data_IF_378382951773
#
_entry.id   IF_378382951773
#
_cell.length_a   1.000
_cell.length_b   1.000
_cell.length_c   1.000
_cell.angle_alpha   90.00
_cell.angle_beta   90.00
_cell.angle_gamma   90.00
#
_symmetry.space_group_name_H-M   'P 1'
#
loop_
_entity.id
_entity.type
_entity.pdbx_description
1 polymer ?
#
# COMPACT_ATOMS: atom_id res chain seq x y z
N UNK A 1 -47.49 -30.19 -32.12
CA UNK A 1 -47.10 -31.40 -32.55
C UNK A 1 -46.18 -31.88 -30.83
N UNK A 2 -46.28 -33.32 -31.32
CA UNK A 2 -45.65 -34.36 -30.47
C UNK A 2 -44.19 -34.21 -29.26
N UNK A 3 -43.83 -33.18 -30.88
CA UNK A 3 -42.20 -32.71 -30.26
C UNK A 3 -42.11 -31.54 -29.10
N UNK A 4 -43.12 -30.56 -28.95
CA UNK A 4 -43.81 -29.82 -28.53
C UNK A 4 -43.86 -30.24 -26.94
N UNK A 5 -44.76 -31.43 -26.87
CA UNK A 5 -45.06 -32.33 -25.85
C UNK A 5 -44.18 -32.82 -25.24
N UNK A 6 -42.83 -33.39 -25.63
CA UNK A 6 -41.85 -33.67 -25.39
C UNK A 6 -40.63 -32.59 -24.54
N UNK A 7 -40.99 -31.05 -24.95
CA UNK A 7 -39.55 -30.34 -24.71
C UNK A 7 -39.75 -30.37 -23.04
N UNK A 8 -41.13 -31.03 -22.15
CA UNK A 8 -40.86 -30.45 -20.74
C UNK A 8 -40.72 -31.79 -20.08
N UNK A 9 -40.43 -33.05 -20.93
CA UNK A 9 -39.93 -34.07 -20.71
C UNK A 9 -38.25 -34.09 -20.15
N UNK A 10 -38.40 -35.20 -18.75
CA UNK A 10 -36.74 -35.41 -18.21
C UNK A 10 -35.89 -36.41 -19.40
N UNK A 11 -36.88 -36.64 -20.39
CA UNK A 11 -35.68 -37.70 -20.95
C UNK A 11 -35.47 -36.63 -22.23
N UNK A 12 -36.09 -34.86 -22.40
CA UNK A 12 -35.53 -34.63 -23.45
C UNK A 12 -34.57 -33.18 -22.74
N UNK A 13 -34.18 -33.20 -21.76
CA UNK A 13 -33.55 -32.74 -21.08
C UNK A 13 -32.50 -33.39 -20.91
N UNK A 14 -32.18 -35.13 -20.78
CA UNK A 14 -30.97 -35.51 -20.71
C UNK A 14 -30.16 -35.89 -22.41
N UNK A 15 -31.10 -35.83 -23.10
CA UNK A 15 -30.89 -35.97 -24.51
C UNK A 15 -30.27 -35.16 -24.90
N UNK A 16 -30.40 -33.55 -24.69
CA UNK A 16 -30.03 -32.35 -24.81
C UNK A 16 -29.09 -31.88 -24.22
N UNK A 17 -28.58 -32.38 -22.93
CA UNK A 17 -27.80 -32.56 -22.44
C UNK A 17 -26.20 -32.99 -22.98
N UNK A 18 -26.58 -34.72 -23.30
CA UNK A 18 -25.75 -35.05 -24.12
C UNK A 18 -25.59 -34.91 -25.47
N UNK A 19 -26.01 -34.07 -26.21
CA UNK A 19 -26.36 -32.86 -27.20
C UNK A 19 -25.12 -32.13 -27.27
N UNK A 20 -25.76 -31.85 -25.63
CA UNK A 20 -24.35 -30.29 -25.51
C UNK A 20 -23.37 -30.41 -25.57
N UNK A 21 -22.52 -31.73 -25.08
CA UNK A 21 -21.45 -32.46 -24.15
C UNK A 21 -20.93 -33.08 -25.27
N UNK A 22 -21.60 -34.05 -26.40
CA UNK A 22 -21.09 -34.20 -27.52
C UNK A 22 -20.61 -32.99 -28.84
N UNK A 23 -21.14 -32.35 -28.90
CA UNK A 23 -21.03 -30.91 -29.27
C UNK A 23 -20.22 -30.42 -28.92
N UNK A 24 -19.73 -29.89 -27.58
CA UNK A 24 -18.43 -29.28 -27.21
C UNK A 24 -16.81 -30.09 -27.18
N UNK A 25 -17.54 -31.65 -27.26
CA UNK A 25 -16.38 -32.34 -27.44
C UNK A 25 -15.88 -32.40 -29.07
N UNK A 26 -16.68 -32.49 -29.81
CA UNK A 26 -16.61 -31.83 -31.52
C UNK A 26 -15.82 -30.98 -31.89
N UNK A 27 -16.46 -29.34 -31.07
CA UNK A 27 -15.45 -28.47 -30.99
C UNK A 27 -13.89 -28.35 -30.54
N UNK A 28 -13.96 -29.31 -29.42
CA UNK A 28 -12.64 -29.60 -28.85
C UNK A 28 -11.90 -29.97 -29.56
N UNK A 29 -12.21 -31.12 -30.30
CA UNK A 29 -11.35 -31.65 -31.45
C UNK A 29 -10.48 -30.71 -32.33
N UNK A 30 -11.31 -29.91 -32.91
CA UNK A 30 -10.69 -28.58 -33.65
C UNK A 30 -10.12 -27.82 -33.18
N UNK A 31 -10.43 -27.17 -31.80
CA UNK A 31 -9.30 -26.79 -31.32
C UNK A 31 -7.87 -27.64 -30.83
N UNK A 32 -7.88 -28.17 -30.46
CA UNK A 32 -6.73 -29.22 -30.49
C UNK A 32 -5.95 -29.58 -32.04
N UNK A 33 -6.45 -29.76 -33.34
CA UNK A 33 -5.75 -29.54 -34.41
C UNK A 33 -5.48 -28.38 -34.58
N UNK A 34 -5.61 -26.99 -33.96
CA UNK A 34 -5.38 -25.59 -34.17
C UNK A 34 -6.56 -25.08 -35.92
N UNK A 35 -7.48 -25.72 -35.83
CA UNK A 35 -8.76 -25.45 -36.77
C UNK A 35 -9.24 -24.33 -36.43
N UNK A 36 -8.95 -22.94 -35.71
CA UNK A 36 -9.53 -22.42 -35.16
C UNK A 36 -10.56 -21.28 -35.97
N UNK A 37 -10.71 -21.50 -36.99
CA UNK A 37 -11.56 -21.25 -38.07
C UNK A 37 -12.84 -21.83 -38.34
N UNK A 38 -12.58 -22.75 -38.02
CA UNK A 38 -14.27 -24.13 -38.02
C UNK A 38 -14.20 -23.85 -36.73
N UNK A 39 -13.32 -23.95 -35.54
CA UNK A 39 -13.62 -24.01 -34.17
C UNK A 39 -14.87 -22.45 -34.00
N UNK A 40 -14.16 -21.51 -34.55
CA UNK A 40 -15.11 -20.53 -34.53
C UNK A 40 -16.39 -20.10 -35.18
N UNK A 41 -16.47 -20.83 -36.21
CA UNK A 41 -17.27 -21.01 -36.90
C UNK A 41 -18.87 -21.84 -35.96
N UNK A 42 -18.39 -23.10 -35.88
CA UNK A 42 -19.11 -23.82 -35.15
C UNK A 42 -19.42 -23.30 -33.74
N UNK A 43 -18.59 -22.68 -32.76
CA UNK A 43 -18.73 -21.68 -31.70
C UNK A 43 -19.62 -20.54 -31.48
N UNK A 44 -19.60 -19.38 -32.62
CA UNK A 44 -20.44 -18.98 -33.39
C UNK A 44 -22.04 -19.25 -33.23
N UNK A 45 -21.99 -20.55 -33.98
CA UNK A 45 -23.61 -20.96 -34.56
C UNK A 45 -24.51 -21.19 -33.38
N UNK A 46 -23.29 -21.80 -32.01
CA UNK A 46 -24.16 -22.73 -30.60
C UNK A 46 -23.93 -21.52 -29.84
N UNK A 47 -23.69 -20.53 -29.89
CA UNK A 47 -22.78 -19.23 -29.02
C UNK A 47 -22.23 -19.40 -27.81
N UNK A 48 -21.23 -20.54 -28.06
CA UNK A 48 -20.31 -20.60 -27.29
C UNK A 48 -19.32 -20.05 -26.62
N UNK A 49 -19.72 -18.78 -25.90
CA UNK A 49 -18.78 -17.66 -25.57
C UNK A 49 -16.82 -18.25 -25.22
N UNK A 50 -17.01 -19.56 -24.73
CA UNK A 50 -15.87 -20.16 -24.01
C UNK A 50 -14.86 -19.80 -25.06
N UNK A 51 -15.37 -20.70 -26.01
CA UNK A 51 -14.55 -21.13 -27.10
C UNK A 51 -13.75 -20.29 -27.72
N UNK A 52 -14.92 -19.17 -28.31
CA UNK A 52 -14.59 -17.84 -28.99
C UNK A 52 -13.91 -17.43 -28.34
N UNK A 53 -13.95 -16.70 -26.96
CA UNK A 53 -12.55 -16.08 -26.06
C UNK A 53 -11.06 -16.91 -26.32
N UNK A 54 -11.39 -18.54 -26.21
CA UNK A 54 -10.29 -19.03 -26.28
C UNK A 54 -9.66 -19.24 -27.44
N UNK A 55 -9.82 -19.16 -28.30
CA UNK A 55 -9.52 -19.14 -29.60
C UNK A 55 -8.96 -17.46 -29.35
N UNK A 56 -9.67 -16.49 -29.74
CA UNK A 56 -9.08 -15.05 -29.57
C UNK A 56 -7.93 -15.03 -28.59
N UNK A 57 -7.60 -15.74 -27.73
CA UNK A 57 -6.35 -15.38 -27.20
C UNK A 57 -5.13 -16.69 -27.36
N UNK A 58 -5.61 -17.83 -27.64
CA UNK A 58 -4.77 -18.40 -28.69
C UNK A 58 -3.79 -17.83 -29.63
N UNK A 59 -4.85 -17.00 -30.57
CA UNK A 59 -4.39 -16.44 -32.04
C UNK A 59 -3.85 -15.43 -31.34
N UNK A 60 -4.20 -14.41 -30.68
CA UNK A 60 -3.76 -13.40 -30.03
C UNK A 60 -4.83 -12.13 -31.04
N UNK A 61 -6.29 -12.54 -31.12
CA UNK A 61 -6.59 -11.74 -32.28
C UNK A 61 -7.56 -10.72 -31.42
N UNK A 62 -7.40 -9.50 -31.40
CA UNK A 62 -7.89 -8.55 -30.25
C UNK A 62 -9.13 -7.99 -31.48
N UNK A 63 -9.12 -7.89 -32.90
CA UNK A 63 -9.92 -7.59 -33.35
C UNK A 63 -11.51 -8.31 -33.85
N UNK A 64 -10.72 -9.37 -33.82
CA UNK A 64 -11.85 -10.67 -33.88
C UNK A 64 -12.70 -10.73 -32.44
N UNK A 65 -11.89 -10.33 -31.38
CA UNK A 65 -12.80 -10.61 -30.24
C UNK A 65 -13.78 -9.41 -30.06
N UNK A 66 -13.18 -7.92 -30.46
CA UNK A 66 -14.02 -6.72 -30.61
C UNK A 66 -14.99 -6.85 -31.50
N UNK A 67 -15.22 -7.66 -32.98
CA UNK A 67 -16.53 -8.12 -33.14
C UNK A 67 -17.23 -8.92 -32.54
N UNK A 68 -16.81 -9.56 -32.00
CA UNK A 68 -17.76 -10.48 -30.97
C UNK A 68 -18.47 -9.74 -30.01
N UNK A 69 -18.28 -8.94 -29.34
CA UNK A 69 -18.33 -8.06 -29.01
C UNK A 69 -19.36 -7.03 -29.34
N UNK A 70 -19.19 -6.71 -30.68
CA UNK A 70 -20.26 -5.66 -31.16
C UNK A 70 -21.58 -6.88 -31.28
N UNK A 71 -21.05 -8.25 -32.49
CA UNK A 71 -22.17 -8.85 -32.74
C UNK A 71 -23.23 -9.51 -31.55
N UNK A 72 -22.45 -9.82 -30.26
CA UNK A 72 -23.13 -10.15 -29.61
C UNK A 72 -23.75 -9.54 -27.87
N UNK A 73 -23.78 -8.45 -28.13
CA UNK A 73 -24.22 -7.34 -27.64
C UNK A 73 -24.98 -7.73 -26.41
N UNK A 74 -26.18 -8.16 -27.48
CA UNK A 74 -27.77 -8.39 -27.14
C UNK A 74 -28.20 -9.80 -26.41
N UNK A 75 -26.68 -10.68 -26.60
CA UNK A 75 -26.66 -12.03 -26.06
C UNK A 75 -26.17 -12.25 -24.89
N UNK A 76 -25.44 -10.98 -24.21
CA UNK A 76 -24.38 -10.66 -22.73
C UNK A 76 -23.00 -11.46 -22.83
N UNK A 77 -22.24 -11.30 -24.42
CA UNK A 77 -21.17 -11.78 -24.26
C UNK A 77 -20.23 -11.25 -23.77
N UNK A 78 -20.77 -9.39 -23.48
CA UNK A 78 -19.53 -8.35 -22.68
C UNK A 78 -19.78 -9.14 -21.19
N UNK A 79 -20.92 -9.58 -20.33
CA UNK A 79 -21.02 -9.94 -19.42
C UNK A 79 -19.98 -11.11 -19.32
N UNK A 80 -20.18 -11.87 -19.87
CA UNK A 80 -19.72 -13.67 -19.96
C UNK A 80 -18.06 -12.76 -19.92
N UNK A 81 -17.29 -12.53 -20.68
CA UNK A 81 -16.29 -11.59 -21.06
C UNK A 81 -15.53 -11.08 -19.68
N UNK A 82 -16.53 -10.22 -18.87
CA UNK A 82 -16.06 -9.33 -18.12
C UNK A 82 -15.72 -10.08 -17.06
N UNK A 83 -17.10 -11.58 -16.76
CA UNK A 83 -16.71 -12.70 -15.91
C UNK A 83 -15.74 -13.73 -16.03
N UNK A 84 -14.79 -14.01 -17.16
CA UNK A 84 -14.37 -14.60 -18.08
C UNK A 84 -12.83 -14.05 -17.27
N UNK A 85 -12.67 -12.40 -17.82
CA UNK A 85 -11.50 -11.80 -17.35
C UNK A 85 -11.24 -11.84 -15.81
N UNK A 86 -12.14 -11.40 -14.60
CA UNK A 86 -12.26 -11.78 -13.37
C UNK A 86 -11.32 -13.38 -13.17
N UNK A 87 -12.29 -14.23 -13.91
CA UNK A 87 -11.98 -15.51 -13.15
C UNK A 87 -10.33 -15.82 -13.29
N UNK A 88 -10.27 -15.13 -14.61
CA UNK A 88 -8.83 -15.60 -14.99
C UNK A 88 -7.11 -14.91 -14.37
N UNK A 89 -8.10 -13.70 -13.73
CA UNK A 89 -6.81 -13.12 -12.98
C UNK A 89 -6.04 -11.81 -14.26
N UNK A 90 -7.20 -11.88 -15.15
CA UNK A 90 -6.31 -10.75 -15.99
C UNK A 90 -7.49 -9.42 -16.34
N UNK A 91 -7.24 -8.49 -15.24
CA UNK A 91 -7.61 -7.43 -14.75
C UNK A 91 -6.84 -6.49 -16.05
N UNK A 92 -5.51 -6.73 -15.86
CA UNK A 92 -4.78 -5.66 -16.59
C UNK A 92 -5.30 -5.31 -18.02
N UNK A 93 -5.63 -6.76 -18.93
CA UNK A 93 -6.19 -7.14 -19.81
C UNK A 93 -7.75 -6.63 -20.29
N UNK A 94 -8.50 -6.51 -18.88
CA UNK A 94 -9.93 -6.27 -19.12
C UNK A 94 -9.49 -4.26 -19.01
N UNK A 95 -8.95 -3.99 -18.13
CA UNK A 95 -9.14 -2.36 -18.63
C UNK A 95 -8.33 -2.19 -20.21
N UNK A 96 -7.47 -2.41 -20.57
CA UNK A 96 -6.51 -2.21 -21.82
C UNK A 96 -8.18 -2.50 -22.77
N UNK A 97 -8.55 -3.28 -22.70
CA UNK A 97 -10.00 -3.51 -23.70
C UNK A 97 -11.18 -2.68 -23.14
N UNK A 98 -11.31 -1.92 -22.26
CA UNK A 98 -12.55 -0.93 -21.84
C UNK A 98 -12.10 0.39 -22.63
N UNK A 99 -10.44 0.36 -22.80
CA UNK A 99 -10.34 1.56 -23.77
C UNK A 99 -10.31 1.26 -25.16
N UNK A 100 -10.03 -0.03 -25.33
CA UNK A 100 -10.34 -0.50 -26.88
C UNK A 100 -12.14 -0.35 -27.41
N UNK A 101 -12.28 -0.28 -28.78
CA UNK A 101 -13.32 -0.61 -29.68
C UNK A 101 -14.30 -1.30 -29.06
N UNK A 102 -15.65 -1.17 -28.43
CA UNK A 102 -16.70 -2.32 -28.11
C UNK A 102 -16.35 -2.37 -26.57
N UNK A 103 -14.98 -1.57 -26.10
CA UNK A 103 -15.29 -1.25 -23.99
C UNK A 103 -16.17 -0.86 -23.85
N UNK A 104 -16.51 0.21 -24.35
CA UNK A 104 -17.88 0.54 -23.74
C UNK A 104 -19.27 -0.32 -23.09
N UNK A 105 -19.21 -1.22 -23.65
CA UNK A 105 -20.20 -1.91 -22.68
C UNK A 105 -19.53 -2.96 -21.78
N UNK A 106 -18.11 -3.03 -21.58
CA UNK A 106 -17.27 -3.52 -20.16
C UNK A 106 -17.36 -2.44 -19.16
N UNK A 107 -17.51 -1.10 -19.17
CA UNK A 107 -17.06 -0.03 -18.56
C UNK A 107 -18.56 -0.20 -17.19
N UNK A 108 -19.84 -0.51 -17.69
CA UNK A 108 -20.99 -0.29 -16.62
C UNK A 108 -20.49 -1.74 -15.72
N UNK A 109 -19.86 -2.51 -16.21
CA UNK A 109 -19.94 -4.22 -15.67
C UNK A 109 -18.38 -3.76 -14.35
N UNK A 110 -17.44 -2.98 -14.29
CA UNK A 110 -16.66 -2.27 -13.57
C UNK A 110 -17.10 -1.57 -12.43
N UNK A 111 -18.30 -1.20 -12.10
CA UNK A 111 -18.99 -0.64 -11.54
C UNK A 111 -19.63 -1.89 -9.99
N UNK A 112 -20.00 -3.10 -11.05
CA UNK A 112 -20.35 -4.47 -10.23
C UNK A 112 -19.72 -4.65 -8.95
N UNK A 113 -17.81 -4.05 -9.14
CA UNK A 113 -16.67 -4.53 -8.19
C UNK A 113 -16.74 -3.91 -7.61
N UNK A 114 -16.57 -3.87 -6.38
CA UNK A 114 -16.14 -2.99 -5.44
C UNK A 114 -14.67 -2.43 -5.67
N UNK A 115 -13.59 -3.22 -6.02
CA UNK A 115 -12.26 -3.32 -6.26
C UNK A 115 -12.12 -2.46 -7.46
N UNK A 116 -13.06 -2.42 -8.24
CA UNK A 116 -12.62 -2.02 -10.02
C UNK A 116 -13.15 -0.84 -10.20
N UNK A 117 -14.36 -0.34 -8.86
CA UNK A 117 -15.30 0.76 -9.23
C UNK A 117 -14.54 1.96 -9.66
N UNK A 118 -13.18 1.98 -9.28
CA UNK A 118 -12.58 3.19 -9.24
C UNK A 118 -12.20 3.47 -10.86
N UNK A 119 -12.26 2.41 -11.84
CA UNK A 119 -11.55 2.45 -13.36
C UNK A 119 -12.95 3.09 -14.07
N UNK A 120 -14.18 2.87 -13.76
CA UNK A 120 -15.48 3.38 -13.88
C UNK A 120 -15.80 4.69 -13.79
N UNK A 121 -15.11 4.83 -12.49
CA UNK A 121 -15.57 6.59 -12.58
C UNK A 121 -14.51 7.12 -13.16
N UNK A 122 -13.46 7.02 -12.97
CA UNK A 122 -12.50 7.17 -14.24
C UNK A 122 -12.76 7.64 -15.49
N UNK A 123 -13.36 6.50 -16.24
CA UNK A 123 -13.79 6.12 -17.44
C UNK A 123 -14.66 7.82 -17.28
N UNK A 124 -15.61 7.83 -16.41
CA UNK A 124 -16.45 9.04 -16.52
C UNK A 124 -16.19 10.24 -16.05
N UNK A 125 -15.18 10.11 -16.16
CA UNK A 125 -14.23 11.50 -15.46
C UNK A 125 -14.66 12.07 -13.94
N UNK A 126 -15.53 11.21 -13.18
CA UNK A 126 -15.56 11.56 -11.78
C UNK A 126 -14.71 10.85 -10.86
N UNK A 127 -13.38 11.77 -11.06
CA UNK A 127 -12.31 11.75 -10.34
C UNK A 127 -12.42 11.52 -9.10
N UNK A 128 -13.27 12.28 -8.44
CA UNK A 128 -13.96 12.85 -7.09
C UNK A 128 -13.78 11.24 -5.94
N UNK A 129 -15.28 10.67 -7.32
CA UNK A 129 -15.46 9.26 -6.64
C UNK A 129 -14.69 8.35 -6.81
N UNK A 130 -13.41 8.26 -7.53
CA UNK A 130 -12.40 7.62 -7.98
C UNK A 130 -11.43 7.49 -6.98
N UNK A 131 -11.45 8.65 -6.61
CA UNK A 131 -10.35 9.19 -5.44
C UNK A 131 -10.54 8.65 -4.12
N UNK A 132 -12.16 8.65 -3.94
CA UNK A 132 -12.40 8.13 -2.86
C UNK A 132 -12.45 6.46 -2.60
N UNK A 133 -12.88 5.53 -3.57
CA UNK A 133 -12.67 4.33 -3.70
C UNK A 133 -11.56 3.78 -3.47
N UNK A 134 -10.09 4.15 -4.13
CA UNK A 134 -8.98 4.50 -4.16
C UNK A 134 -8.23 4.52 -3.29
N UNK A 135 -9.07 5.14 -2.06
CA UNK A 135 -8.81 5.09 -0.86
C UNK A 135 -9.00 4.44 0.32
N UNK A 136 -10.79 3.97 0.32
CA UNK A 136 -11.01 3.24 0.98
C UNK A 136 -10.02 1.95 0.49
N UNK A 137 -10.00 1.46 -0.58
CA UNK A 137 -9.50 0.06 -1.12
C UNK A 137 -7.85 0.50 -0.36
N UNK A 138 -7.24 1.10 -0.74
CA UNK A 138 -5.67 1.92 0.11
C UNK A 138 -5.75 1.38 1.94
N UNK A 139 -6.83 1.68 2.32
CA UNK A 139 -7.57 1.57 3.91
C UNK A 139 -7.51 -0.28 3.96
N UNK A 140 -8.10 -0.71 3.26
CA UNK A 140 -8.50 -2.21 3.56
C UNK A 140 -6.82 -2.66 3.24
N UNK A 141 -5.95 -2.43 2.29
CA UNK A 141 -4.99 -2.80 2.06
C UNK A 141 -3.97 -2.88 3.11
N UNK A 142 -3.66 -4.57 3.61
CA UNK A 142 -2.54 -4.76 4.69
C UNK A 142 -2.00 -5.79 4.23
N UNK A 143 -1.96 -6.21 2.88
CA UNK A 143 -0.68 -7.17 2.83
C UNK A 143 0.86 -6.62 1.88
N UNK A 144 0.58 -5.73 0.85
CA UNK A 144 1.51 -5.32 0.04
C UNK A 144 1.78 -3.95 0.11
N UNK A 145 2.65 -3.47 0.80
CA UNK A 145 2.84 -2.09 0.89
C UNK A 145 3.05 -1.30 -0.60
N UNK A 146 3.79 -2.15 -1.63
CA UNK A 146 3.58 -1.64 -3.12
C UNK A 146 2.07 -1.49 -3.43
N UNK A 147 1.22 -2.15 -3.12
CA UNK A 147 0.11 -2.06 -3.48
C UNK A 147 -1.04 -0.76 -2.72
N UNK A 148 -0.33 -0.90 -1.41
CA UNK A 148 -1.06 0.65 -1.04
C UNK A 148 -0.59 1.27 -1.35
N UNK A 149 0.38 2.05 -1.39
CA UNK A 149 1.24 3.04 -2.41
C UNK A 149 1.05 3.04 -3.38
N UNK A 150 0.63 2.34 -4.69
CA UNK A 150 0.01 2.55 -5.76
C UNK A 150 -1.76 3.03 -5.75
N UNK A 151 -2.17 2.17 -4.65
CA UNK A 151 -3.56 3.38 -4.74
C UNK A 151 -3.97 4.44 -3.93
N UNK A 152 -2.85 4.58 -3.22
CA UNK A 152 -3.25 6.26 -2.62
C UNK A 152 -2.02 7.09 -3.26
N UNK A 153 -1.34 6.85 -4.50
CA UNK A 153 -0.54 7.61 -5.54
C UNK A 153 -1.79 8.12 -6.45
N UNK A 154 -2.62 6.88 -6.71
CA UNK A 154 -3.46 6.94 -7.76
C UNK A 154 -4.61 7.81 -6.97
N UNK A 155 -5.12 7.54 -5.99
CA UNK A 155 -6.05 8.62 -5.20
C UNK A 155 -5.78 9.70 -5.07
N UNK A 156 -4.52 9.97 -4.78
CA UNK A 156 -3.65 11.69 -4.41
C UNK A 156 -3.98 12.54 -5.96
N UNK A 157 -3.54 11.34 -7.03
CA UNK A 157 -3.81 12.03 -8.11
C UNK A 157 -5.26 12.40 -9.00
N UNK A 158 -6.11 11.63 -8.49
CA UNK A 158 -7.38 11.34 -8.64
C UNK A 158 -7.88 13.15 -8.38
N UNK A 159 -7.58 13.12 -7.16
CA UNK A 159 -7.86 14.29 -6.22
C UNK A 159 -7.46 15.73 -6.70
N UNK A 160 -6.11 15.72 -6.78
CA UNK A 160 -5.86 16.95 -7.25
C UNK A 160 -6.04 16.91 -8.58
N UNK A 161 -6.78 15.86 -9.83
CA UNK A 161 -7.21 16.19 -10.94
C UNK A 161 -8.74 16.67 -10.96
N UNK A 162 -9.53 16.51 -9.71
CA UNK A 162 -10.64 16.99 -9.26
C UNK A 162 -10.32 18.65 -9.61
N UNK A 163 -11.70 19.47 -9.65
CA UNK A 163 -11.65 20.72 -9.88
C UNK A 163 -12.31 21.23 -8.80
N UNK A 164 -12.66 20.75 -7.88
CA UNK A 164 -12.88 21.12 -6.48
C UNK A 164 -11.78 21.35 -5.55
N UNK A 165 -10.91 21.74 -4.39
CA UNK A 165 -10.43 22.01 -3.01
C UNK A 165 -10.65 21.29 -2.06
N UNK A 166 -9.71 20.26 -1.80
CA UNK A 166 -10.42 19.29 -1.03
C UNK A 166 -9.69 19.05 0.49
N UNK A 167 -10.40 18.85 1.48
CA UNK A 167 -9.83 18.95 3.07
C UNK A 167 -9.22 17.49 3.14
N UNK A 168 -9.69 16.33 2.29
CA UNK A 168 -8.62 15.50 2.95
C UNK A 168 -7.51 14.67 2.04
N UNK A 169 -7.26 15.76 1.38
CA UNK A 169 -5.52 15.37 0.89
C UNK A 169 -4.33 15.34 2.11
N UNK A 170 -4.42 16.12 3.26
CA UNK A 170 -3.28 15.51 4.06
C UNK A 170 -3.52 14.18 4.39
N UNK A 171 -4.77 13.60 4.86
CA UNK A 171 -4.84 12.54 5.44
C UNK A 171 -3.54 11.75 4.39
N UNK A 172 -4.28 11.66 3.03
CA UNK A 172 -3.31 10.51 1.57
C UNK A 172 -1.85 11.50 1.72
N UNK A 173 -1.43 12.46 2.14
CA UNK A 173 -0.01 12.75 2.12
C UNK A 173 0.80 12.28 3.50
N UNK A 174 0.11 12.12 4.46
CA UNK A 174 0.29 11.21 5.96
C UNK A 174 -0.15 10.13 5.60
N UNK A 175 -0.83 9.25 4.69
CA UNK A 175 -0.46 7.85 5.01
C UNK A 175 0.64 7.98 3.84
N UNK A 176 0.84 8.68 3.07
CA UNK A 176 2.18 8.29 1.71
C UNK A 176 3.36 8.54 2.43
N UNK A 177 3.96 9.90 3.35
CA UNK A 177 5.06 10.06 4.49
C UNK A 177 5.36 9.11 5.01
N UNK A 178 4.41 8.27 5.65
CA UNK A 178 4.91 6.91 7.12
C UNK A 178 5.16 6.13 5.58
N UNK A 179 4.52 5.41 4.46
CA UNK A 179 4.94 4.76 3.57
C UNK A 179 6.53 4.81 3.05
N UNK A 180 6.58 6.34 2.75
CA UNK A 180 7.55 7.08 2.35
C UNK A 180 9.06 6.81 3.48
N UNK A 181 8.82 6.63 4.61
CA UNK A 181 9.51 6.13 6.06
C UNK A 181 10.18 4.65 5.86
N UNK A 182 8.71 3.57 5.41
CA UNK A 182 8.94 2.67 5.46
C UNK A 182 9.96 1.95 4.02
N UNK A 183 10.36 2.79 3.34
CA UNK A 183 11.40 2.71 1.90
C UNK A 183 12.34 2.92 2.52
N UNK A 184 12.24 4.01 3.36
CA UNK A 184 14.00 4.47 3.44
C UNK A 184 14.11 3.34 4.21
N UNK A 185 13.86 2.19 5.06
CA UNK A 185 14.48 1.35 5.81
C UNK A 185 16.07 0.31 4.92
N UNK A 186 16.95 0.09 5.34
CA UNK A 186 17.81 -0.26 4.98
C UNK A 186 17.85 -1.54 4.58
N UNK A 187 18.29 -2.35 3.12
CA UNK A 187 17.67 -3.34 2.85
C UNK A 187 18.65 -4.89 3.56
N UNK A 188 19.38 -4.34 4.45
CA UNK A 188 20.66 -4.99 5.41
C UNK A 188 19.78 -5.44 6.50
N UNK A 189 18.85 -4.07 6.86
CA UNK A 189 17.89 -4.49 8.33
C UNK A 189 16.91 -5.32 8.16
N UNK A 190 16.43 -4.97 7.01
CA UNK A 190 15.18 -6.33 6.92
C UNK A 190 15.70 -7.30 6.61
N UNK A 191 16.85 -7.51 6.13
CA UNK A 191 17.49 -8.84 5.88
C UNK A 191 17.95 -9.54 7.00
N UNK A 192 18.16 -8.85 8.23
CA UNK A 192 18.80 -9.22 9.20
C UNK A 192 17.30 -10.20 10.33
N UNK A 193 16.45 -8.95 10.21
CA UNK A 193 15.11 -9.48 10.41
C UNK A 193 13.89 -10.86 9.54
N UNK A 194 14.78 -10.90 8.05
CA UNK A 194 14.12 -11.82 7.58
C UNK A 194 12.77 -11.27 6.74
N UNK A 195 12.99 -10.40 6.70
CA UNK A 195 11.94 -9.68 5.23
C UNK A 195 12.86 -9.34 4.14
N UNK A 196 11.80 -9.47 3.21
CA UNK A 196 11.41 -9.63 1.63
C UNK A 196 11.36 -7.98 1.67
N UNK A 197 12.69 -7.55 0.41
CA UNK A 197 12.21 -6.18 0.47
C UNK A 197 11.73 -5.69 -0.78
N UNK A 198 11.37 -6.79 -1.88
CA UNK A 198 10.82 -6.63 -2.87
C UNK A 198 8.94 -6.55 -2.19
N UNK A 199 8.39 -7.95 -1.40
CA UNK A 199 7.12 -7.92 -1.45
C UNK A 199 7.28 -7.43 0.08
N UNK A 200 7.53 -6.39 0.79
CA UNK A 200 7.65 -6.02 1.95
C UNK A 200 6.17 -5.38 2.47
N UNK A 201 5.93 -6.64 3.70
CA UNK A 201 4.24 -6.15 4.20
C UNK A 201 4.34 -4.62 4.77
N UNK A 202 2.90 -4.05 5.38
CA UNK A 202 3.03 -3.15 6.07
C UNK A 202 3.41 -3.19 7.39
N UNK A 203 4.17 -2.06 8.11
CA UNK A 203 4.18 -1.79 9.40
C UNK A 203 3.72 -1.20 9.76
N UNK A 204 3.28 -1.02 11.33
CA UNK A 204 2.61 -0.18 11.72
C UNK A 204 3.45 0.58 12.25
N UNK A 205 3.30 2.36 12.67
CA UNK A 205 3.96 3.48 12.92
C UNK A 205 4.67 2.89 14.42
N UNK A 206 4.38 2.06 15.36
CA UNK A 206 5.04 2.04 16.10
C UNK A 206 5.95 0.56 15.85
N UNK A 207 5.79 -0.05 15.01
CA UNK A 207 6.89 -0.85 14.59
C UNK A 207 8.01 -0.31 14.04
N UNK A 208 8.04 0.66 12.97
CA UNK A 208 8.61 1.15 12.37
C UNK A 208 9.83 1.90 13.23
N UNK A 209 9.29 3.16 14.27
CA UNK A 209 10.10 3.31 15.63
C UNK A 209 10.78 2.52 16.21
N UNK A 210 10.42 1.23 16.46
CA UNK A 210 11.22 0.10 17.10
C UNK A 210 12.35 -0.16 15.95
N UNK A 211 12.11 0.00 14.65
CA UNK A 211 13.17 -0.61 13.75
C UNK A 211 14.50 0.70 12.91
N UNK A 212 13.96 1.78 13.16
CA UNK A 212 14.84 2.79 13.03
C UNK A 212 15.22 3.03 14.79
N UNK A 213 15.13 3.12 15.92
CA UNK A 213 16.11 2.75 16.54
C UNK A 213 16.70 1.31 17.26
N UNK A 214 16.02 0.82 16.49
CA UNK A 214 17.08 -0.75 16.17
C UNK A 214 18.92 -0.77 16.76
N UNK A 215 19.75 -1.51 17.48
CA UNK A 215 20.92 -1.64 17.26
C UNK A 215 21.54 -2.17 16.21
N UNK A 216 20.52 -2.54 15.62
CA UNK A 216 20.78 -3.63 14.28
C UNK A 216 20.71 -2.56 12.62
N UNK A 217 20.12 -1.25 13.05
CA UNK A 217 20.43 -0.43 11.88
C UNK A 217 21.41 0.02 11.85
N UNK A 218 22.27 -0.41 10.32
CA UNK A 218 23.29 0.46 10.58
C UNK A 218 23.70 2.21 10.59
N UNK A 219 22.48 2.63 10.36
CA UNK A 219 21.98 4.23 10.55
C UNK A 219 22.03 4.67 12.02
N UNK A 220 22.10 3.25 13.19
CA UNK A 220 21.48 4.12 14.42
C UNK A 220 22.49 4.97 14.90
N UNK A 221 23.71 5.38 14.45
CA UNK A 221 24.50 6.51 15.00
C UNK A 221 24.70 7.78 14.34
N UNK A 222 23.65 7.64 13.25
CA UNK A 222 22.80 8.61 13.09
C UNK A 222 22.00 9.61 13.64
N UNK A 223 22.00 10.62 14.09
CA UNK A 223 20.89 11.50 14.82
C UNK A 223 19.40 11.71 13.65
N UNK A 224 20.04 11.83 12.39
CA UNK A 224 18.92 11.49 11.17
C UNK A 224 17.95 10.45 11.44
N UNK A 225 18.35 9.33 11.68
CA UNK A 225 17.18 8.21 11.92
C UNK A 225 16.94 8.38 13.32
N UNK A 226 17.28 9.20 14.27
CA UNK A 226 16.02 9.20 15.41
C UNK A 226 15.20 10.44 15.53
N UNK A 227 15.59 11.42 14.68
CA UNK A 227 14.46 12.08 14.34
C UNK A 227 13.71 11.61 13.17
N UNK A 228 13.78 10.67 12.60
CA UNK A 228 12.97 10.96 11.45
C UNK A 228 12.09 9.39 12.75
N UNK A 229 12.87 8.57 13.32
CA UNK A 229 11.72 7.83 14.59
C UNK A 229 10.73 9.07 15.15
N UNK A 230 11.47 10.04 15.73
CA UNK A 230 10.51 11.45 16.30
C UNK A 230 9.25 11.65 15.50
N UNK A 231 9.43 11.94 14.05
CA UNK A 231 8.36 11.87 13.29
C UNK A 231 7.27 10.90 12.98
N UNK A 232 7.71 10.05 13.16
CA UNK A 232 6.91 9.06 12.83
C UNK A 232 6.03 9.16 14.27
N UNK A 233 6.42 8.85 15.46
CA UNK A 233 5.73 8.78 16.71
C UNK A 233 4.69 10.35 16.37
N UNK A 234 4.30 10.98 15.75
CA UNK A 234 3.38 11.88 15.40
C UNK A 234 2.35 11.03 14.72
N UNK A 235 2.26 10.06 14.32
CA UNK A 235 1.57 9.48 13.62
C UNK A 235 0.85 7.91 14.46
N UNK A 236 1.28 7.96 15.59
CA UNK A 236 0.85 6.84 16.37
C UNK A 236 -0.68 7.11 17.24
N UNK A 237 -1.78 6.35 17.00
CA UNK A 237 -3.18 6.94 17.07
C UNK A 237 -2.48 6.86 18.79
N UNK A 238 -2.43 5.74 19.47
CA UNK A 238 -2.58 5.50 21.15
C UNK A 238 -1.41 7.17 21.70
N UNK A 239 -2.14 8.10 22.68
CA UNK A 239 -1.21 8.39 23.38
C UNK A 239 -0.44 8.05 24.64
N UNK A 240 -0.54 6.82 24.71
CA UNK A 240 0.00 6.12 25.63
C UNK A 240 1.61 5.29 25.06
N UNK A 241 1.42 5.06 24.13
CA UNK A 241 2.51 3.73 23.27
C UNK A 241 2.88 5.01 22.68
N UNK A 242 2.64 6.56 22.07
CA UNK A 242 3.30 7.36 21.82
C UNK A 242 4.27 7.24 22.75
N UNK A 243 3.57 7.76 24.19
CA UNK A 243 4.69 8.30 25.42
C UNK A 243 5.86 7.31 25.74
N UNK A 244 5.82 5.96 25.49
CA UNK A 244 6.08 5.33 25.92
C UNK A 244 7.46 4.82 24.77
N UNK A 245 7.01 5.10 23.36
CA UNK A 245 8.10 5.47 22.45
C UNK A 245 9.19 5.85 22.79
N UNK A 246 8.07 7.46 23.14
CA UNK A 246 9.33 8.57 22.49
C UNK A 246 10.14 8.44 24.02
N UNK A 247 9.74 7.73 24.99
CA UNK A 247 10.73 7.37 26.09
C UNK A 247 11.62 6.22 25.70
N UNK A 248 11.63 5.61 24.80
CA UNK A 248 12.36 4.62 24.15
C UNK A 248 13.07 5.04 23.66
N UNK A 249 13.05 6.17 22.31
CA UNK A 249 13.45 6.80 21.23
C UNK A 249 14.92 7.68 22.49
N UNK A 250 14.58 8.07 23.41
CA UNK A 250 15.71 9.03 24.30
C UNK A 250 16.05 8.34 25.49
N UNK A 251 15.95 7.49 25.60
CA UNK A 251 16.64 6.43 26.51
C UNK A 251 17.86 5.90 25.73
N UNK A 252 17.43 5.50 24.48
CA UNK A 252 18.21 4.84 23.66
C UNK A 252 19.35 5.87 23.35
N UNK A 253 18.98 6.96 22.99
CA UNK A 253 19.80 8.42 22.22
C UNK A 253 20.78 8.54 23.83
N UNK A 254 20.57 8.18 24.91
CA UNK A 254 21.36 8.17 26.09
C UNK A 254 22.48 7.57 25.97
N UNK A 255 21.56 5.96 25.87
CA UNK A 255 22.91 5.22 26.04
C UNK A 255 24.07 4.86 24.71
N UNK A 256 23.62 6.17 23.97
CA UNK A 256 24.64 6.06 22.95
C UNK A 256 26.08 7.01 22.94
N UNK A 257 25.81 7.80 24.22
CA UNK A 257 26.47 8.72 24.77
C UNK A 257 27.84 8.04 25.65
N UNK A 258 28.82 7.95 25.55
CA UNK A 258 30.06 7.96 26.84
C UNK A 258 29.80 9.17 27.83
N UNK A 259 29.78 8.30 28.78
CA UNK A 259 29.65 8.94 30.01
C UNK A 259 31.00 9.19 31.05
N UNK A 260 31.53 8.45 30.47
CA UNK A 260 33.09 8.44 31.29
C UNK A 260 34.11 8.60 30.83
N UNK A 261 35.35 9.66 31.30
CA UNK A 261 36.31 9.97 30.95
C UNK A 261 36.27 11.52 30.35
N UNK A 262 35.12 12.42 30.58
CA UNK A 262 34.84 13.51 30.07
C UNK A 262 35.93 14.86 30.88
N UNK A 263 36.45 16.01 29.29
CA UNK A 263 37.56 16.75 30.21
C UNK A 263 36.54 17.42 30.93
N UNK A 264 36.31 17.67 32.63
CA UNK A 264 35.43 18.90 33.42
C UNK A 264 35.96 20.52 33.04
N UNK A 265 37.05 20.91 32.28
CA UNK A 265 38.15 21.91 31.99
C UNK A 265 36.67 22.43 30.59
N UNK A 266 36.53 21.92 29.85
CA UNK A 266 35.09 22.39 28.64
C UNK A 266 34.09 21.57 28.71
N UNK A 267 33.13 22.19 29.71
CA UNK A 267 31.70 21.06 29.61
C UNK A 267 31.20 21.57 28.60
N UNK A 268 30.68 22.71 27.99
CA UNK A 268 30.21 23.52 26.85
C UNK A 268 30.33 22.61 25.79
N UNK A 269 31.39 22.27 25.05
CA UNK A 269 32.24 21.24 23.80
C UNK A 269 31.71 19.90 23.73
N UNK A 270 31.81 19.73 25.01
CA UNK A 270 31.72 18.50 25.49
C UNK A 270 30.11 17.83 25.08
N UNK A 271 29.41 18.64 26.02
CA UNK A 271 27.83 19.13 25.39
C UNK A 271 27.41 18.76 24.16
N UNK A 272 27.85 19.95 23.36
CA UNK A 272 27.60 20.27 22.06
C UNK A 272 27.95 18.47 21.31
N UNK A 273 29.30 17.74 21.71
CA UNK A 273 29.71 16.44 21.19
C UNK A 273 28.83 15.43 21.30
N UNK A 274 27.60 15.66 22.16
CA UNK A 274 26.88 14.56 22.57
C UNK A 274 26.01 14.26 21.81
N UNK A 275 25.37 12.95 21.58
CA UNK A 275 24.20 12.56 20.61
C UNK A 275 23.02 13.04 21.19
N UNK A 276 22.81 13.04 22.73
CA UNK A 276 21.50 13.41 22.80
C UNK A 276 21.42 14.82 22.99
N UNK A 277 22.28 15.57 22.70
CA UNK A 277 22.45 17.20 22.71
C UNK A 277 22.15 17.86 21.18
N UNK A 278 23.13 17.07 20.47
CA UNK A 278 22.49 17.26 18.98
C UNK A 278 21.16 16.95 18.23
N UNK A 279 20.91 15.53 19.10
CA UNK A 279 19.36 15.50 18.67
C UNK A 279 18.18 16.17 19.34
N UNK A 280 18.73 16.91 20.58
CA UNK A 280 17.85 17.90 21.09
C UNK A 280 17.54 19.10 20.16
N UNK A 281 19.22 19.75 19.85
CA UNK A 281 18.96 20.88 18.57
C UNK A 281 18.71 20.53 17.19
N UNK A 282 18.78 19.46 16.94
CA UNK A 282 17.76 19.06 15.60
C UNK A 282 16.45 19.07 15.79
N UNK A 283 15.77 19.17 17.20
CA UNK A 283 14.20 19.33 17.24
C UNK A 283 14.07 20.11 17.42
N UNK A 284 15.13 21.54 18.34
CA UNK A 284 14.42 23.12 18.02
C UNK A 284 14.62 23.50 16.79
N UNK A 285 15.32 22.92 15.78
CA UNK A 285 15.71 22.98 14.45
C UNK A 285 14.72 23.09 13.53
N UNK A 286 14.23 22.13 13.76
CA UNK A 286 12.40 21.32 13.29
C UNK A 286 11.04 21.88 14.13
N UNK A 287 11.18 22.64 14.91
CA UNK A 287 10.01 23.44 16.02
C UNK A 287 9.31 22.01 16.41
N UNK A 288 10.10 20.93 16.54
CA UNK A 288 9.88 19.55 17.69
C UNK A 288 10.01 19.33 19.49
N UNK A 289 10.57 20.97 19.56
CA UNK A 289 10.34 20.85 20.90
C UNK A 289 9.90 20.34 22.39
N UNK A 290 8.31 19.60 21.57
CA UNK A 290 7.12 19.43 22.26
C UNK A 290 7.93 17.77 23.01
N UNK A 291 8.15 17.32 21.85
CA UNK A 291 9.03 16.02 21.68
C UNK A 291 10.08 15.32 23.14
N UNK A 292 10.19 16.52 23.34
CA UNK A 292 11.70 16.45 24.26
C UNK A 292 11.36 16.40 25.55
N UNK A 293 11.46 15.29 26.06
CA UNK A 293 11.28 15.18 27.69
C UNK A 293 11.75 15.61 28.45
N UNK A 294 10.79 16.33 29.77
CA UNK A 294 11.68 17.17 30.87
C UNK A 294 12.81 16.65 31.39
N UNK A 295 13.72 17.13 31.81
CA UNK A 295 15.19 16.57 32.56
C UNK A 295 14.35 15.84 34.12
N UNK A 296 13.66 16.43 34.46
CA UNK A 296 12.88 15.36 35.74
C UNK A 296 12.28 14.02 35.26
N UNK A 297 11.57 13.56 34.44
CA UNK A 297 11.30 12.61 33.63
C UNK A 297 12.19 12.07 33.00
N UNK A 298 13.16 12.51 32.42
CA UNK A 298 14.36 11.62 31.82
C UNK A 298 15.19 11.34 33.06
N UNK A 299 15.35 12.13 34.41
CA UNK A 299 15.93 11.40 35.53
C UNK A 299 15.07 10.56 35.94
N UNK A 300 13.77 10.75 36.17
CA UNK A 300 12.87 9.74 36.52
C UNK A 300 12.83 8.49 35.82
N UNK A 301 13.20 8.24 34.69
CA UNK A 301 13.46 6.44 34.35
C UNK A 301 14.05 5.45 34.71
N UNK A 302 13.47 4.40 34.92
CA UNK A 302 13.90 3.44 36.27
C UNK A 302 14.78 2.63 34.87
N UNK A 303 14.68 2.85 33.44
CA UNK A 303 15.72 1.91 32.68
C UNK A 303 17.46 2.59 32.45
N UNK A 304 17.56 4.20 33.21
CA UNK A 304 18.76 4.78 32.84
C UNK A 304 19.10 4.53 34.48
N UNK A 305 18.57 3.51 35.90
CA UNK A 305 19.15 3.83 37.12
C UNK A 305 21.07 3.26 36.73
N UNK A 306 21.60 2.42 35.87
CA UNK A 306 22.58 2.15 35.91
C UNK A 306 23.76 3.48 35.77
N UNK A 307 22.47 4.47 34.53
CA UNK A 307 23.61 6.20 34.34
C UNK A 307 23.80 7.10 36.28
N UNK A 308 22.17 6.59 36.83
CA UNK A 308 21.84 7.91 37.70
C UNK A 308 23.16 7.74 38.91
N UNK A 309 23.92 6.70 39.08
CA UNK A 309 24.57 6.37 40.31
C UNK A 309 25.84 7.32 39.50
N UNK A 310 26.53 7.66 38.43
CA UNK A 310 26.98 8.18 37.80
C UNK A 310 26.96 10.31 38.34
N UNK A 311 28.18 10.83 38.78
CA UNK A 311 27.51 11.80 38.98
C UNK A 311 28.26 13.00 38.19
N UNK A 312 28.95 12.89 36.91
CA UNK A 312 29.60 13.01 35.94
C UNK A 312 27.74 13.16 34.53
N UNK A 313 27.31 12.45 34.34
CA UNK A 313 25.92 12.13 34.15
C UNK A 313 24.90 13.24 34.26
N UNK A 314 24.71 13.17 35.61
CA UNK A 314 23.78 14.38 36.49
C UNK A 314 24.18 15.47 36.17
N UNK A 315 25.16 15.88 35.98
CA UNK A 315 26.12 16.80 36.04
C UNK A 315 25.70 17.60 34.43
N UNK A 316 26.62 17.11 33.67
CA UNK A 316 26.46 17.07 32.16
C UNK A 316 25.06 17.27 31.37
N UNK A 317 24.18 16.39 32.24
CA UNK A 317 22.75 16.52 31.59
C UNK A 317 21.84 18.21 32.09
N UNK A 318 22.39 18.27 33.13
CA UNK A 318 21.99 19.67 34.34
C UNK A 318 22.69 20.75 33.29
N UNK A 319 23.62 20.54 32.87
CA UNK A 319 23.99 21.66 31.93
C UNK A 319 23.62 21.58 30.65
N UNK A 320 23.90 20.35 29.93
CA UNK A 320 22.78 20.70 28.48
C UNK A 320 21.74 21.10 28.61
N UNK A 321 20.27 20.96 29.59
CA UNK A 321 19.22 21.31 29.89
C UNK A 321 18.81 22.75 30.03
N UNK A 322 20.12 23.63 31.08
CA UNK A 322 20.06 25.44 30.93
C UNK A 322 20.91 25.49 29.97
N UNK A 323 21.39 25.21 29.01
CA UNK A 323 21.82 25.26 27.86
C UNK A 323 20.60 25.61 26.87
N UNK A 324 19.40 24.40 26.71
CA UNK A 324 18.72 24.06 26.49
C UNK A 324 17.18 25.23 26.72
N UNK A 325 16.98 25.79 27.63
CA UNK A 325 16.33 26.41 28.41
C UNK A 325 16.70 27.62 27.61
N UNK A 326 17.90 28.34 28.18
CA UNK A 326 18.69 29.90 26.92
C UNK A 326 18.29 29.70 25.72
N UNK A 327 18.61 28.18 25.51
CA UNK A 327 18.23 28.66 23.27
C UNK A 327 16.72 28.44 23.06
N UNK A 328 15.85 27.70 23.71
CA UNK A 328 13.92 28.21 23.72
C UNK A 328 13.85 29.58 24.24
N UNK A 329 14.28 30.05 25.05
CA UNK A 329 13.98 31.17 25.70
C UNK A 329 14.34 32.41 24.56
N UNK A 330 15.43 32.29 23.91
CA UNK A 330 16.00 33.27 22.70
C UNK A 330 15.10 32.96 21.73
N UNK A 331 14.55 31.78 21.28
CA UNK A 331 14.33 31.51 19.81
C UNK A 331 12.52 31.77 19.70
N UNK A 332 12.07 32.43 20.96
CA UNK A 332 10.81 32.74 21.23
C UNK A 332 10.66 34.10 20.95
#
# INVERSE_FOLDING_TARGET
SHVESLRESSVFTTVLHQYEADRLAYIQLFMDEEEYERAAMLAEKYLDFQVLVDICQKTNNKEKLNSYIEKFSDQGFSKFLFTWYIREHKEASLVQHCNERGGEQLVPLLSEQPSLSWLHDLALRQYEQAADTLNDLAREETELLQRKKSQLSLAKLARLASPDPCPNLELINNALTIIGYQEQLPSTLLASYGYDSDNMRLFTPSELVKLYISDENPASDDCVTFTTALDIISYVQHEKDRDELNTEIWTKAVFKDSWIDMDPNSPQSVVQQMFIFRLIDLCILRRCEELVPPLEDLLALDQLAPLKENSTFQYLLRVGYEHFTKHTVMAM
#
